data_IF_799761292545
#
_entry.id   IF_799761292545
#
_cell.length_a   1.000
_cell.length_b   1.000
_cell.length_c   1.000
_cell.angle_alpha   90.00
_cell.angle_beta   90.00
_cell.angle_gamma   90.00
#
_symmetry.space_group_name_H-M   'P 1'
#
loop_
_entity.id
_entity.type
_entity.pdbx_description
1 polymer ?
#
# COMPACT_ATOMS: atom_id res chain seq x y z
N UNK A 1 -37.87 39.75 22.91
CA UNK A 1 -39.18 40.42 22.45
C UNK A 1 -38.38 40.51 21.26
N UNK A 2 -39.44 40.44 20.14
CA UNK A 2 -39.17 40.23 19.06
C UNK A 2 -38.30 40.21 17.42
N UNK A 3 -39.40 39.54 16.62
CA UNK A 3 -40.10 39.30 15.69
C UNK A 3 -38.81 39.79 14.42
N UNK A 4 -39.06 39.36 13.18
CA UNK A 4 -39.49 38.71 12.45
C UNK A 4 -39.25 38.76 11.23
N UNK A 5 -39.07 37.55 10.43
CA UNK A 5 -39.92 37.69 8.20
C UNK A 5 -38.91 37.96 7.54
N UNK A 6 -38.71 38.04 6.23
CA UNK A 6 -39.50 37.38 5.32
C UNK A 6 -38.63 36.53 3.92
N UNK A 7 -38.87 35.98 3.06
CA UNK A 7 -40.52 35.60 3.23
C UNK A 7 -40.79 34.43 2.04
N UNK A 8 -42.02 34.17 2.04
CA UNK A 8 -42.60 33.14 1.22
C UNK A 8 -43.63 33.62 -0.21
N UNK A 9 -43.57 33.75 -1.08
CA UNK A 9 -44.31 33.41 -2.08
C UNK A 9 -43.45 32.94 -3.66
N UNK A 10 -44.15 31.79 -4.44
CA UNK A 10 -45.83 31.31 -4.36
C UNK A 10 -46.38 31.16 -5.53
N UNK A 11 -46.53 30.33 -5.45
CA UNK A 11 -47.82 29.66 -6.50
C UNK A 11 -49.36 28.64 -6.12
N UNK A 12 -50.03 28.73 -6.75
CA UNK A 12 -51.11 28.14 -6.67
C UNK A 12 -52.10 27.72 -7.50
N UNK A 13 -52.64 26.30 -7.74
CA UNK A 13 -53.77 26.58 -8.75
C UNK A 13 -52.96 24.79 -9.02
N UNK A 14 -54.41 24.26 -9.48
CA UNK A 14 -55.80 24.33 -9.27
C UNK A 14 -56.21 22.52 -9.14
N UNK A 15 -57.37 22.65 -8.28
CA UNK A 15 -58.07 21.22 -8.37
C UNK A 15 -58.59 20.84 -9.73
N UNK A 16 -59.03 19.44 -10.16
CA UNK A 16 -60.09 19.04 -10.63
C UNK A 16 -59.89 17.44 -10.13
N UNK A 17 -61.51 17.29 -10.01
CA UNK A 17 -62.24 15.68 -9.83
C UNK A 17 -62.52 15.24 -10.82
N UNK A 18 -62.07 13.86 -11.13
CA UNK A 18 -62.92 13.04 -11.96
C UNK A 18 -63.50 11.28 -11.56
N UNK A 19 -64.55 11.19 -10.99
CA UNK A 19 -64.61 10.08 -10.75
C UNK A 19 -65.94 9.52 -11.69
N UNK A 20 -66.25 8.21 -11.64
CA UNK A 20 -67.46 7.80 -11.91
C UNK A 20 -67.05 7.03 -13.53
N UNK A 21 -67.22 5.54 -12.93
CA UNK A 21 -68.49 4.25 -14.21
C UNK A 21 -67.77 3.68 -15.32
N UNK A 22 -67.13 2.73 -15.22
CA UNK A 22 -67.53 1.33 -15.60
C UNK A 22 -66.97 0.20 -15.14
N UNK A 23 -67.51 -0.88 -14.88
CA UNK A 23 -68.99 -1.51 -14.80
C UNK A 23 -69.06 -3.11 -15.21
N UNK A 24 -69.56 -3.69 -13.86
CA UNK A 24 -70.00 -5.13 -13.82
C UNK A 24 -70.40 -5.32 -15.13
N UNK A 25 -70.27 -6.73 -15.40
CA UNK A 25 -69.77 -8.65 -14.82
C UNK A 25 -70.04 -9.47 -16.22
N UNK A 26 -69.27 -10.54 -15.85
CA UNK A 26 -69.58 -11.55 -15.41
C UNK A 26 -69.09 -12.87 -15.54
N UNK A 27 -69.01 -14.25 -14.54
CA UNK A 27 -68.22 -15.43 -14.59
C UNK A 27 -69.77 -15.99 -14.78
N UNK A 28 -70.41 -17.19 -14.53
CA UNK A 28 -69.89 -18.61 -15.18
C UNK A 28 -70.66 -19.66 -16.29
N UNK A 29 -70.22 -20.72 -16.76
CA UNK A 29 -69.26 -21.76 -16.17
C UNK A 29 -68.66 -22.58 -17.20
N UNK A 30 -69.42 -23.61 -17.17
CA UNK A 30 -69.13 -24.48 -18.16
C UNK A 30 -69.81 -25.50 -19.05
N UNK A 31 -68.73 -26.90 -20.69
CA UNK A 31 -70.23 -27.69 -20.66
C UNK A 31 -69.23 -28.63 -21.09
N UNK A 32 -69.06 -30.00 -20.61
CA UNK A 32 -67.88 -30.99 -21.21
C UNK A 32 -68.67 -31.53 -22.08
N UNK A 33 -67.83 -32.10 -23.02
CA UNK A 33 -67.85 -32.97 -24.01
C UNK A 33 -66.75 -33.71 -23.93
N UNK A 34 -66.89 -35.46 -24.09
CA UNK A 34 -65.71 -36.16 -23.79
C UNK A 34 -66.00 -37.17 -25.59
N UNK A 35 -64.73 -37.05 -26.05
CA UNK A 35 -64.86 -38.61 -27.05
C UNK A 35 -63.48 -38.88 -27.22
N UNK A 36 -63.51 -39.84 -26.92
CA UNK A 36 -62.27 -40.99 -26.72
C UNK A 36 -61.88 -41.52 -28.34
N UNK A 37 -60.63 -41.39 -28.84
CA UNK A 37 -59.98 -42.83 -29.93
C UNK A 37 -58.83 -42.80 -30.20
N UNK A 38 -58.34 -44.60 -29.68
CA UNK A 38 -56.70 -45.11 -29.35
C UNK A 38 -56.21 -45.04 -30.37
N UNK A 39 -54.79 -44.79 -29.72
CA UNK A 39 -53.86 -45.28 -30.75
C UNK A 39 -53.62 -45.42 -31.89
N UNK A 40 -52.73 -44.60 -32.09
CA UNK A 40 -51.17 -45.44 -33.08
C UNK A 40 -50.37 -45.22 -32.70
N UNK A 41 -49.53 -46.52 -32.46
CA UNK A 41 -47.91 -46.25 -31.58
C UNK A 41 -46.80 -46.42 -32.22
N UNK A 42 -46.26 -44.91 -32.61
CA UNK A 42 -44.77 -44.88 -33.68
C UNK A 42 -43.51 -44.69 -32.61
N UNK A 43 -43.41 -45.87 -32.45
CA UNK A 43 -41.94 -46.05 -31.37
C UNK A 43 -41.09 -44.92 -32.01
N UNK A 44 -40.64 -43.80 -31.89
CA UNK A 44 -39.33 -42.90 -31.99
C UNK A 44 -38.87 -43.25 -30.66
N UNK A 45 -37.56 -43.78 -30.29
CA UNK A 45 -36.69 -43.76 -29.46
C UNK A 45 -35.76 -42.68 -29.51
N UNK A 46 -36.57 -41.68 -29.16
CA UNK A 46 -35.75 -40.72 -28.56
C UNK A 46 -34.36 -40.95 -27.18
N UNK A 47 -33.38 -40.70 -28.00
CA UNK A 47 -31.97 -41.29 -26.90
C UNK A 47 -32.13 -39.66 -26.51
N UNK A 48 -32.53 -39.67 -24.93
CA UNK A 48 -32.65 -38.64 -24.50
C UNK A 48 -31.25 -38.05 -23.84
N UNK A 49 -30.57 -37.37 -24.64
CA UNK A 49 -29.24 -36.94 -24.06
C UNK A 49 -29.48 -35.64 -23.48
N UNK A 50 -29.99 -35.84 -22.46
CA UNK A 50 -30.42 -35.16 -20.87
C UNK A 50 -28.81 -33.72 -21.19
N UNK A 51 -28.96 -32.84 -21.54
CA UNK A 51 -27.87 -31.63 -21.21
C UNK A 51 -27.86 -31.89 -19.58
N UNK A 52 -26.70 -31.63 -19.09
CA UNK A 52 -26.56 -31.58 -17.58
C UNK A 52 -26.91 -29.95 -17.51
N UNK A 53 -28.15 -30.53 -16.20
CA UNK A 53 -29.39 -29.35 -15.45
C UNK A 53 -27.89 -28.32 -15.08
N UNK A 54 -27.22 -27.01 -15.81
CA UNK A 54 -26.78 -26.11 -14.95
C UNK A 54 -27.94 -25.70 -14.15
N UNK A 55 -26.93 -25.52 -12.52
CA UNK A 55 -27.25 -25.15 -11.23
C UNK A 55 -26.23 -24.28 -10.71
N UNK A 56 -26.46 -22.67 -10.88
CA UNK A 56 -25.49 -21.84 -10.16
C UNK A 56 -25.54 -21.90 -8.73
N UNK A 57 -24.08 -22.29 -8.45
CA UNK A 57 -24.17 -21.88 -7.01
C UNK A 57 -24.43 -20.79 -6.60
N UNK A 58 -24.48 -20.54 -5.27
CA UNK A 58 -25.07 -19.07 -4.16
C UNK A 58 -24.03 -17.89 -4.58
N UNK A 59 -22.93 -17.88 -4.85
CA UNK A 59 -21.73 -17.02 -5.58
C UNK A 59 -22.07 -16.98 -6.89
N UNK A 60 -22.39 -17.26 -7.77
CA UNK A 60 -22.92 -16.95 -9.24
C UNK A 60 -24.40 -16.70 -9.23
N UNK A 61 -25.37 -16.80 -8.62
CA UNK A 61 -26.43 -15.91 -8.35
C UNK A 61 -26.40 -14.60 -7.66
N UNK A 62 -25.41 -14.62 -6.78
CA UNK A 62 -25.11 -13.40 -6.54
C UNK A 62 -24.34 -12.33 -7.28
N UNK A 63 -24.14 -12.88 -8.01
CA UNK A 63 -22.63 -12.30 -8.93
C UNK A 63 -24.05 -11.98 -10.76
N UNK A 64 -24.96 -13.22 -10.80
CA UNK A 64 -25.89 -12.82 -11.65
C UNK A 64 -26.40 -11.52 -11.29
N UNK A 65 -26.92 -11.34 -10.05
CA UNK A 65 -27.78 -10.22 -9.54
C UNK A 65 -27.18 -8.69 -9.91
N UNK A 66 -25.97 -9.06 -9.73
CA UNK A 66 -25.07 -7.88 -9.53
C UNK A 66 -25.10 -7.41 -11.02
N UNK A 67 -24.50 -8.25 -12.00
CA UNK A 67 -24.86 -7.95 -13.34
C UNK A 67 -25.99 -7.55 -13.61
N UNK A 68 -27.37 -8.08 -13.15
CA UNK A 68 -28.84 -7.32 -13.78
C UNK A 68 -28.70 -6.14 -13.08
N UNK A 69 -28.17 -5.83 -12.08
CA UNK A 69 -28.12 -4.64 -11.15
C UNK A 69 -27.25 -3.20 -12.10
N UNK A 70 -26.18 -3.68 -12.45
CA UNK A 70 -25.16 -2.99 -13.18
C UNK A 70 -25.75 -2.78 -14.49
N UNK A 71 -26.58 -3.52 -15.17
CA UNK A 71 -27.25 -3.44 -16.75
C UNK A 71 -28.39 -2.42 -16.58
N UNK A 72 -29.38 -2.45 -15.53
CA UNK A 72 -30.29 -1.21 -15.11
C UNK A 72 -29.22 -0.19 -15.20
N UNK A 73 -28.46 -0.13 -14.04
CA UNK A 73 -27.77 1.76 -13.73
C UNK A 73 -26.98 2.46 -15.25
N UNK A 74 -26.73 1.26 -16.05
CA UNK A 74 -25.52 1.60 -16.87
C UNK A 74 -26.30 2.18 -17.95
N UNK A 75 -27.52 1.18 -18.14
CA UNK A 75 -27.99 0.91 -19.60
C UNK A 75 -27.25 -0.23 -20.49
N UNK A 76 -26.47 -0.96 -20.15
CA UNK A 76 -26.04 -1.73 -20.44
C UNK A 76 -26.83 -3.02 -21.41
N UNK A 77 -26.69 -3.05 -22.20
CA UNK A 77 -27.63 -4.25 -23.46
C UNK A 77 -27.69 -5.72 -23.16
N UNK A 78 -26.13 -6.03 -22.81
CA UNK A 78 -26.02 -7.51 -23.05
C UNK A 78 -24.69 -7.78 -21.34
N UNK A 79 -24.95 -9.16 -20.87
CA UNK A 79 -24.22 -9.99 -20.40
C UNK A 79 -23.10 -9.67 -20.41
N UNK A 80 -21.97 -9.98 -21.86
CA UNK A 80 -20.70 -10.44 -21.71
C UNK A 80 -20.08 -8.83 -21.22
N UNK A 81 -20.48 -7.71 -22.14
CA UNK A 81 -20.30 -6.33 -21.73
C UNK A 81 -20.27 -5.75 -20.47
N UNK A 82 -21.43 -5.93 -19.76
CA UNK A 82 -21.52 -5.66 -18.06
C UNK A 82 -20.47 -6.77 -17.87
N UNK A 83 -20.28 -7.90 -17.75
CA UNK A 83 -19.28 -8.57 -16.73
C UNK A 83 -17.38 -8.30 -17.73
N UNK A 84 -17.34 -7.62 -18.74
CA UNK A 84 -16.09 -6.92 -19.09
C UNK A 84 -15.79 -5.74 -18.17
N UNK A 85 -17.03 -5.30 -17.93
CA UNK A 85 -16.75 -3.88 -16.82
C UNK A 85 -16.43 -3.76 -15.84
N UNK A 86 -17.45 -4.89 -14.84
CA UNK A 86 -17.18 -5.29 -13.91
C UNK A 86 -15.92 -6.17 -13.57
N UNK A 87 -15.04 -6.64 -14.61
CA UNK A 87 -14.31 -7.39 -14.41
C UNK A 87 -12.59 -6.38 -14.14
N UNK A 88 -12.60 -5.12 -14.56
CA UNK A 88 -12.21 -3.98 -14.32
C UNK A 88 -12.50 -3.28 -13.28
N UNK A 89 -13.44 -3.60 -12.20
CA UNK A 89 -13.82 -2.68 -10.94
C UNK A 89 -13.00 -2.45 -10.07
N UNK A 90 -11.65 -2.07 -9.15
CA UNK A 90 -11.02 -2.53 -8.27
C UNK A 90 -11.91 -2.67 -7.05
N UNK A 91 -11.61 -3.61 -5.99
CA UNK A 91 -12.04 -4.18 -5.15
C UNK A 91 -13.70 -5.08 -5.07
N UNK A 92 -13.69 -5.23 -6.05
CA UNK A 92 -15.23 -5.98 -6.60
C UNK A 92 -15.66 -6.96 -5.73
N UNK A 93 -16.13 -7.52 -4.43
CA UNK A 93 -15.89 -8.32 -3.49
C UNK A 93 -17.76 -8.67 -3.66
N UNK A 94 -17.90 -9.84 -3.20
CA UNK A 94 -19.15 -10.56 -2.94
C UNK A 94 -19.06 -11.11 -0.97
N UNK A 95 -19.46 -10.48 -0.16
CA UNK A 95 -19.13 -11.59 1.38
C UNK A 95 -19.71 -12.13 1.42
N UNK A 96 -18.94 -13.07 2.11
CA UNK A 96 -19.16 -13.91 3.49
C UNK A 96 -20.35 -13.45 3.95
N UNK A 97 -21.96 -14.68 3.35
CA UNK A 97 -23.24 -14.26 3.74
C UNK A 97 -23.38 -14.10 5.35
N UNK A 98 -24.21 -13.60 6.09
CA UNK A 98 -24.69 -13.51 7.42
C UNK A 98 -26.24 -13.19 7.38
N UNK A 99 -26.69 -14.13 7.63
CA UNK A 99 -28.19 -14.69 7.57
C UNK A 99 -28.83 -14.53 6.42
N UNK A 100 -28.30 -15.16 5.35
CA UNK A 100 -28.32 -15.61 4.26
C UNK A 100 -28.39 -14.28 3.68
N UNK A 101 -28.20 -13.09 4.26
CA UNK A 101 -27.91 -11.87 3.10
C UNK A 101 -26.11 -11.98 2.98
N UNK A 102 -26.09 -11.36 1.46
CA UNK A 102 -24.88 -11.13 1.13
C UNK A 102 -24.70 -9.49 0.37
N UNK A 103 -23.53 -9.03 0.61
CA UNK A 103 -23.57 -7.72 -0.14
C UNK A 103 -22.70 -7.87 -1.37
N UNK A 104 -22.74 -7.38 -2.22
CA UNK A 104 -21.55 -7.10 -3.05
C UNK A 104 -21.43 -5.95 -3.53
N UNK A 105 -20.53 -5.05 -3.49
CA UNK A 105 -19.64 -4.15 -3.75
C UNK A 105 -20.29 -2.80 -3.07
N UNK A 106 -20.49 -3.31 -1.74
CA UNK A 106 -20.73 -2.73 -0.52
C UNK A 106 -19.59 -1.90 0.50
N UNK A 107 -19.42 -0.48 0.58
CA UNK A 107 -18.70 -0.03 1.19
C UNK A 107 -19.50 0.79 2.27
N UNK A 108 -18.83 1.43 3.36
CA UNK A 108 -19.10 1.85 4.60
C UNK A 108 -19.50 3.14 4.23
N UNK A 109 -18.93 3.84 2.75
CA UNK A 109 -18.75 5.18 2.17
C UNK A 109 -19.24 5.10 0.86
N UNK A 110 -19.83 4.96 -0.04
CA UNK A 110 -20.32 4.52 -1.32
C UNK A 110 -20.15 5.79 -1.61
N UNK A 111 -19.22 6.04 -2.87
CA UNK A 111 -19.13 7.57 -3.25
C UNK A 111 -19.92 7.61 -4.20
N UNK A 112 -20.01 8.54 -4.53
CA UNK A 112 -21.40 8.95 -5.17
C UNK A 112 -21.07 8.36 -6.68
N UNK A 113 -21.39 7.18 -7.44
CA UNK A 113 -21.35 6.76 -8.74
C UNK A 113 -21.22 4.97 -8.49
N UNK A 114 -20.96 4.67 -7.21
CA UNK A 114 -20.66 3.29 -7.46
C UNK A 114 -22.17 2.30 -7.02
N UNK A 115 -21.76 1.49 -8.07
CA UNK A 115 -22.98 0.49 -7.59
C UNK A 115 -22.64 -0.63 -6.39
N UNK A 116 -23.65 -0.55 -5.43
CA UNK A 116 -23.20 -1.40 -4.17
C UNK A 116 -24.98 -1.99 -4.48
N UNK A 117 -25.05 -3.61 -3.99
CA UNK A 117 -26.38 -4.24 -3.62
C UNK A 117 -26.41 -4.95 -2.53
N UNK A 118 -27.77 -5.01 -2.27
CA UNK A 118 -27.95 -6.32 -0.91
C UNK A 118 -28.91 -7.32 -1.30
N UNK A 119 -28.16 -8.43 -0.63
CA UNK A 119 -29.14 -9.94 -1.67
C UNK A 119 -29.27 -10.83 -0.37
N UNK A 120 -30.86 -10.53 -0.56
CA UNK A 120 -31.04 -11.76 1.17
C UNK A 120 -31.86 -13.17 0.04
N UNK A 121 -31.11 -14.41 0.25
CA UNK A 121 -31.56 -15.57 -0.42
C UNK A 121 -32.28 -16.73 0.58
N UNK A 122 -33.44 -16.87 0.06
CA UNK A 122 -34.11 -17.50 0.81
C UNK A 122 -35.35 -18.71 0.27
N UNK A 123 -34.64 -19.83 -0.20
CA UNK A 123 -35.11 -21.03 -1.23
C UNK A 123 -34.64 -20.86 -2.35
N UNK A 124 -35.61 -20.50 -3.28
CA UNK A 124 -36.00 -20.07 -4.05
C UNK A 124 -36.55 -18.80 -4.55
N UNK A 125 -36.25 -18.37 -3.74
CA UNK A 125 -36.28 -16.33 -3.85
C UNK A 125 -35.43 -15.94 -3.50
N UNK A 126 -35.13 -14.76 -4.01
CA UNK A 126 -34.04 -14.03 -3.86
C UNK A 126 -34.55 -12.75 -3.66
N UNK A 127 -34.37 -11.83 -2.64
CA UNK A 127 -34.53 -10.28 -2.59
C UNK A 127 -33.37 -9.13 -3.04
N UNK A 128 -33.30 -8.55 -3.58
CA UNK A 128 -32.72 -7.76 -3.86
C UNK A 128 -32.71 -6.08 -3.47
N UNK A 129 -31.85 -5.42 -3.33
CA UNK A 129 -31.72 -3.53 -2.83
C UNK A 129 -30.66 -3.57 -3.69
N UNK A 130 -30.81 -2.84 -4.33
CA UNK A 130 -29.25 -1.55 -5.20
C UNK A 130 -29.76 -0.18 -5.13
N UNK A 131 -28.23 0.16 -4.92
CA UNK A 131 -27.55 1.62 -4.33
C UNK A 131 -26.67 1.87 -5.13
N UNK A 132 -26.94 3.72 -5.76
CA UNK A 132 -25.91 4.18 -6.37
C UNK A 132 -25.04 5.08 -5.44
N UNK A 133 -23.93 5.23 -5.01
CA UNK A 133 -23.56 5.72 -4.10
C UNK A 133 -24.54 5.04 -2.22
N UNK A 134 -25.00 5.89 -1.41
CA UNK A 134 -25.89 5.92 -0.58
C UNK A 134 -27.38 5.76 -0.67
N UNK A 135 -27.58 6.01 -2.11
CA UNK A 135 -29.17 6.22 -2.78
C UNK A 135 -29.41 4.71 -3.54
N UNK A 136 -30.69 4.59 -2.72
CA UNK A 136 -31.42 2.98 -3.22
C UNK A 136 -32.40 3.56 -4.52
N UNK A 137 -31.72 2.93 -5.64
CA UNK A 137 -32.58 3.24 -6.84
C UNK A 137 -33.48 1.85 -7.01
N UNK A 138 -33.16 0.60 -6.78
CA UNK A 138 -34.29 -0.45 -7.04
C UNK A 138 -33.91 -1.23 -5.69
N UNK A 139 -35.65 -1.69 -5.81
CA UNK A 139 -35.73 -3.08 -4.76
C UNK A 139 -36.91 -4.05 -5.96
N UNK A 140 -35.98 -5.19 -6.04
CA UNK A 140 -36.32 -6.50 -6.93
C UNK A 140 -36.65 -7.88 -6.17
N UNK A 141 -37.74 -8.69 -6.71
CA UNK A 141 -38.07 -10.02 -6.68
C UNK A 141 -37.40 -10.75 -7.70
N UNK A 142 -36.29 -12.06 -7.76
CA UNK A 142 -35.95 -12.94 -8.49
C UNK A 142 -36.38 -14.23 -8.03
N UNK A 143 -36.48 -15.04 -9.00
CA UNK A 143 -36.14 -16.65 -8.90
C UNK A 143 -35.12 -17.24 -8.60
N UNK A 144 -34.17 -17.68 -8.40
CA UNK A 144 -32.84 -18.78 -8.48
C UNK A 144 -33.36 -19.34 -10.34
N UNK A 145 -34.23 -20.12 -10.32
CA UNK A 145 -35.05 -20.53 -11.49
C UNK A 145 -34.69 -19.70 -13.27
N UNK A 146 -35.46 -18.27 -12.33
CA UNK A 146 -35.35 -17.76 -13.57
C UNK A 146 -33.96 -17.19 -13.99
N UNK A 147 -33.12 -16.87 -12.65
CA UNK A 147 -31.53 -16.33 -13.41
C UNK A 147 -30.84 -17.48 -13.82
N UNK A 148 -30.71 -18.73 -13.34
CA UNK A 148 -29.97 -20.07 -13.86
C UNK A 148 -30.10 -19.90 -15.27
N UNK A 149 -32.07 -19.87 -15.95
CA UNK A 149 -32.31 -20.01 -16.88
C UNK A 149 -31.66 -19.06 -17.96
N UNK A 150 -31.94 -18.09 -17.58
CA UNK A 150 -31.42 -16.52 -18.15
C UNK A 150 -29.77 -16.54 -18.26
N UNK A 151 -28.59 -17.39 -17.39
CA UNK A 151 -27.62 -16.86 -17.18
C UNK A 151 -26.79 -18.20 -17.71
N UNK A 152 -27.27 -19.76 -18.26
CA UNK A 152 -27.22 -21.04 -18.50
C UNK A 152 -26.23 -20.78 -19.47
N UNK A 153 -26.01 -20.04 -20.33
CA UNK A 153 -24.87 -19.59 -21.27
C UNK A 153 -23.88 -19.40 -21.07
N UNK A 154 -23.99 -18.07 -20.09
CA UNK A 154 -23.02 -17.58 -19.37
C UNK A 154 -21.97 -17.92 -17.86
N UNK A 155 -22.35 -19.16 -18.01
CA UNK A 155 -21.87 -19.42 -16.44
C UNK A 155 -20.36 -19.41 -15.98
N UNK A 156 -19.95 -19.40 -17.06
CA UNK A 156 -17.92 -19.23 -17.27
C UNK A 156 -17.72 -17.69 -17.37
N UNK A 157 -18.52 -16.88 -17.43
CA UNK A 157 -18.51 -15.21 -17.28
C UNK A 157 -18.94 -15.29 -15.31
N UNK A 158 -19.48 -15.84 -15.28
CA UNK A 158 -20.12 -15.65 -13.83
C UNK A 158 -18.99 -15.80 -12.94
N UNK A 159 -18.40 -17.56 -13.21
CA UNK A 159 -16.93 -17.79 -12.51
C UNK A 159 -16.12 -16.85 -12.65
N UNK A 160 -15.80 -16.12 -13.80
CA UNK A 160 -14.84 -15.11 -13.57
C UNK A 160 -15.10 -14.04 -12.78
N UNK A 161 -16.26 -13.38 -12.56
CA UNK A 161 -16.94 -12.67 -11.79
C UNK A 161 -16.72 -12.86 -10.23
N UNK A 162 -16.72 -14.35 -9.76
CA UNK A 162 -16.82 -14.80 -8.62
C UNK A 162 -15.22 -15.28 -8.44
N UNK A 163 -14.41 -15.33 -9.45
CA UNK A 163 -12.81 -15.58 -9.10
C UNK A 163 -12.19 -14.38 -8.65
N UNK A 164 -12.69 -13.34 -9.01
CA UNK A 164 -12.47 -11.62 -8.89
C UNK A 164 -12.65 -11.65 -7.58
N UNK A 165 -13.77 -11.80 -7.01
CA UNK A 165 -13.98 -11.36 -5.59
C UNK A 165 -13.64 -12.26 -4.71
N UNK A 166 -13.10 -13.31 -4.73
CA UNK A 166 -12.36 -14.61 -4.29
C UNK A 166 -10.91 -13.92 -3.81
N UNK A 167 -10.58 -13.07 -4.71
CA UNK A 167 -9.26 -12.67 -4.84
C UNK A 167 -9.25 -11.49 -4.34
N UNK A 168 -10.14 -10.48 -4.49
CA UNK A 168 -10.22 -9.29 -3.97
C UNK A 168 -10.44 -9.77 -2.05
N UNK A 169 -11.46 -10.52 -2.15
CA UNK A 169 -11.80 -11.28 -0.61
C UNK A 169 -10.02 -11.63 0.28
N UNK A 170 -9.46 -12.66 -0.70
CA UNK A 170 -8.24 -12.58 -0.32
C UNK A 170 -7.12 -11.82 -0.05
N UNK A 171 -7.08 -10.84 -0.88
CA UNK A 171 -6.19 -9.60 -0.65
C UNK A 171 -6.97 -8.75 0.32
N UNK A 172 -7.86 -8.44 0.16
CA UNK A 172 -8.70 -7.81 1.67
C UNK A 172 -8.09 -8.45 2.98
N UNK A 173 -8.42 -9.81 3.15
CA UNK A 173 -8.46 -10.54 4.52
C UNK A 173 -7.06 -10.79 4.76
N UNK A 174 -5.83 -10.50 3.76
CA UNK A 174 -4.59 -11.04 4.17
C UNK A 174 -3.73 -9.92 3.71
N UNK A 175 -2.50 -9.96 4.71
CA UNK A 175 -1.50 -8.45 4.71
C UNK A 175 -0.52 -9.08 3.34
N UNK A 176 0.07 -7.49 3.07
CA UNK A 176 1.24 -8.00 1.77
C UNK A 176 2.38 -8.12 2.12
N UNK A 177 3.50 -8.72 1.66
CA UNK A 177 4.77 -8.85 2.49
C UNK A 177 5.46 -7.63 2.74
N UNK A 178 5.23 -6.47 1.90
CA UNK A 178 5.53 -5.32 3.18
C UNK A 178 4.66 -5.25 3.96
N UNK A 179 3.36 -5.26 4.34
CA UNK A 179 2.83 -4.82 5.44
C UNK A 179 2.56 -6.06 6.66
N UNK A 180 3.47 -7.44 5.76
CA UNK A 180 4.07 -8.25 7.00
C UNK A 180 5.58 -8.25 7.49
N UNK A 181 6.32 -7.47 6.14
CA UNK A 181 7.36 -7.52 7.01
C UNK A 181 7.40 -5.77 8.35
N UNK A 182 6.85 -5.05 7.71
CA UNK A 182 6.15 -3.30 8.39
C UNK A 182 5.76 -3.94 9.83
N UNK A 183 4.44 -5.51 9.98
CA UNK A 183 4.00 -6.28 11.26
C UNK A 183 5.21 -6.67 12.22
N UNK A 184 6.42 -7.38 11.80
CA UNK A 184 7.25 -7.53 12.37
C UNK A 184 8.06 -7.10 13.09
N UNK A 185 8.48 -5.91 11.88
CA UNK A 185 9.45 -4.91 12.50
C UNK A 185 8.69 -4.21 14.00
N UNK A 186 7.44 -3.67 14.03
CA UNK A 186 6.49 -3.37 14.93
C UNK A 186 6.02 -4.19 16.03
N UNK A 187 6.10 -5.35 15.96
CA UNK A 187 6.40 -6.56 16.89
C UNK A 187 7.34 -6.97 17.48
N UNK A 188 8.59 -6.49 17.27
CA UNK A 188 9.90 -6.28 18.01
C UNK A 188 10.20 -5.15 19.60
N UNK A 189 9.21 -4.55 19.16
CA UNK A 189 9.03 -3.15 20.08
C UNK A 189 7.93 -3.09 20.85
N UNK A 190 7.10 -3.78 20.14
CA UNK A 190 5.53 -3.98 21.11
C UNK A 190 5.02 -4.79 21.76
N UNK A 191 4.55 -5.68 22.64
CA UNK A 191 3.56 -6.56 23.33
C UNK A 191 2.59 -6.71 23.22
N UNK A 192 1.54 -5.47 23.39
CA UNK A 192 -0.19 -5.45 23.35
C UNK A 192 -0.53 -4.43 21.95
N UNK A 193 -2.13 -4.82 21.78
CA UNK A 193 -2.55 -3.96 20.93
C UNK A 193 -2.58 -2.71 21.59
N UNK A 194 -2.50 -1.71 22.63
CA UNK A 194 -2.49 -0.96 22.70
C UNK A 194 -1.41 -0.25 22.28
N UNK A 195 0.15 -0.68 22.30
CA UNK A 195 1.10 -0.35 22.06
C UNK A 195 0.88 -0.22 20.35
N UNK A 196 0.52 -1.47 20.13
CA UNK A 196 0.72 -1.84 18.46
C UNK A 196 -0.20 -0.21 18.21
N UNK A 197 -1.26 -0.01 18.69
CA UNK A 197 -2.00 1.16 18.17
C UNK A 197 -1.52 2.48 18.31
N UNK A 198 -0.75 2.67 19.71
CA UNK A 198 -0.06 4.11 19.57
C UNK A 198 1.27 3.93 18.19
N UNK A 199 2.07 2.74 18.36
CA UNK A 199 3.40 2.80 17.60
C UNK A 199 3.07 2.96 16.39
N UNK A 200 1.68 2.74 15.62
CA UNK A 200 1.11 2.97 14.21
C UNK A 200 0.87 4.22 14.05
N UNK A 201 0.08 4.94 14.72
CA UNK A 201 -0.20 5.95 15.06
C UNK A 201 0.27 7.61 15.47
N UNK A 202 1.39 7.09 16.55
CA UNK A 202 2.70 8.12 16.70
C UNK A 202 3.92 8.10 16.76
N UNK A 203 4.48 6.87 16.69
CA UNK A 203 5.66 6.33 16.26
C UNK A 203 6.52 6.89 14.49
N UNK A 204 6.07 7.80 14.23
CA UNK A 204 6.23 8.79 12.87
C UNK A 204 6.92 9.81 13.75
N UNK A 205 8.49 9.66 13.66
CA UNK A 205 8.81 11.12 13.72
C UNK A 205 9.54 11.18 11.95
N UNK A 206 10.23 12.36 12.09
CA UNK A 206 10.33 12.25 10.77
C UNK A 206 11.39 11.30 9.20
N UNK A 207 12.06 10.32 10.57
CA UNK A 207 13.10 9.93 9.78
C UNK A 207 12.89 8.60 9.89
N UNK A 208 11.50 7.91 9.90
CA UNK A 208 11.27 6.77 9.54
C UNK A 208 11.23 6.75 7.93
N UNK A 209 12.43 5.23 7.72
CA UNK A 209 12.10 5.42 5.88
C UNK A 209 11.93 3.65 5.72
N UNK A 210 11.40 3.48 4.87
CA UNK A 210 11.49 1.90 4.45
C UNK A 210 12.23 1.33 3.23
N UNK A 211 12.97 0.80 2.55
CA UNK A 211 13.85 0.75 1.37
C UNK A 211 13.58 -1.16 1.30
N UNK A 212 13.81 -1.31 0.07
CA UNK A 212 13.48 -2.60 -0.66
C UNK A 212 15.10 -2.71 -1.45
N UNK A 213 16.09 -4.02 -0.66
CA UNK A 213 17.59 -3.91 -0.63
C UNK A 213 17.84 -5.20 -1.16
N UNK A 214 18.09 -6.07 -2.00
CA UNK A 214 18.70 -7.08 -2.09
C UNK A 214 17.77 -8.65 -1.85
N UNK A 215 16.30 -7.99 -1.84
CA UNK A 215 15.45 -8.85 -1.07
C UNK A 215 15.25 -9.12 -0.34
N UNK A 216 15.17 -8.03 0.68
CA UNK A 216 14.77 -7.55 1.94
C UNK A 216 14.30 -6.63 2.43
N UNK A 217 12.96 -6.30 3.14
CA UNK A 217 13.10 -4.92 3.63
C UNK A 217 14.19 -4.07 4.82
N UNK A 218 14.17 -3.23 4.48
CA UNK A 218 15.30 -2.20 5.36
C UNK A 218 14.62 -1.21 5.93
N UNK A 219 14.04 -1.29 7.37
CA UNK A 219 13.27 -0.05 7.94
C UNK A 219 14.90 0.21 9.09
N UNK A 220 14.36 1.64 8.83
CA UNK A 220 15.14 2.74 9.64
C UNK A 220 14.50 3.75 10.56
N UNK A 221 15.05 4.42 11.48
CA UNK A 221 14.65 5.33 12.48
C UNK A 221 16.16 6.16 12.96
N UNK A 222 15.91 7.48 12.75
CA UNK A 222 16.91 8.38 13.02
C UNK A 222 18.19 8.16 11.82
N UNK A 223 19.21 8.90 12.64
CA UNK A 223 20.76 9.08 11.62
C UNK A 223 21.74 7.25 11.91
N UNK A 224 21.36 6.49 11.03
CA UNK A 224 21.91 5.61 10.11
C UNK A 224 22.83 4.79 11.27
N UNK A 225 22.56 4.28 12.20
CA UNK A 225 23.15 2.99 12.78
C UNK A 225 22.15 2.26 13.58
N UNK A 226 20.82 2.26 13.77
CA UNK A 226 20.05 0.77 13.48
C UNK A 226 19.46 0.69 12.72
N UNK A 227 19.32 -0.13 12.07
CA UNK A 227 18.38 -0.77 10.94
C UNK A 227 18.03 -1.82 11.30
N UNK A 228 16.91 -2.91 10.88
CA UNK A 228 15.98 -4.14 10.37
C UNK A 228 16.19 -4.47 8.90
N UNK A 229 16.57 -5.22 8.31
CA UNK A 229 16.63 -5.92 7.10
C UNK A 229 15.67 -7.41 7.56
N UNK A 230 14.56 -7.11 7.04
CA UNK A 230 13.45 -8.04 7.54
C UNK A 230 12.96 -8.89 5.55
N UNK A 231 13.31 -10.41 6.18
CA UNK A 231 12.84 -11.23 4.72
C UNK A 231 11.66 -11.44 4.98
N UNK A 232 10.63 -11.89 3.92
CA UNK A 232 9.29 -12.70 3.81
C UNK A 232 9.49 -13.67 2.70
N UNK A 233 9.59 -14.81 3.68
CA UNK A 233 9.49 -16.04 2.56
C UNK A 233 8.33 -16.52 3.27
N UNK A 234 8.08 -17.46 1.51
CA UNK A 234 7.19 -19.15 2.03
C UNK A 234 5.71 -18.83 3.25
N UNK A 235 6.38 -19.17 4.27
CA UNK A 235 5.20 -19.09 5.45
C UNK A 235 5.90 -18.19 6.60
N UNK A 236 7.63 -17.73 6.57
CA UNK A 236 8.11 -17.20 7.23
C UNK A 236 8.91 -15.88 7.33
N UNK A 237 8.24 -14.24 8.50
CA UNK A 237 9.01 -13.88 8.08
C UNK A 237 10.02 -13.81 9.13
N UNK A 238 12.00 -13.16 8.61
CA UNK A 238 12.41 -13.40 9.71
C UNK A 238 13.17 -11.88 9.39
N UNK A 239 13.19 -11.57 10.61
CA UNK A 239 14.16 -9.99 11.35
C UNK A 239 15.57 -10.33 10.94
N UNK A 240 16.26 -9.44 11.02
CA UNK A 240 17.70 -9.44 11.55
C UNK A 240 17.86 -8.02 11.75
N UNK A 241 17.92 -8.34 13.18
CA UNK A 241 18.09 -6.78 14.06
C UNK A 241 19.91 -6.17 14.12
N UNK A 242 19.98 -5.18 13.89
CA UNK A 242 21.22 -5.17 13.72
C UNK A 242 21.62 -3.83 15.04
N UNK A 243 22.03 -4.45 16.51
CA UNK A 243 21.72 -3.23 17.53
C UNK A 243 23.25 -2.90 17.59
N UNK A 244 23.75 -2.23 17.38
CA UNK A 244 25.01 -1.32 16.71
C UNK A 244 25.68 -2.64 15.91
N UNK A 245 26.94 -2.49 15.69
CA UNK A 245 28.20 -2.39 14.95
C UNK A 245 28.01 -4.09 14.60
N UNK A 246 28.30 -4.50 16.06
CA UNK A 246 28.47 -6.41 15.91
C UNK A 246 27.06 -6.70 16.70
N UNK A 247 26.09 -6.78 16.98
CA UNK A 247 25.02 -7.32 17.51
C UNK A 247 24.12 -7.44 16.86
N UNK A 248 23.86 -8.40 16.47
CA UNK A 248 22.62 -9.38 15.14
C UNK A 248 22.13 -9.89 15.74
N UNK A 249 21.01 -10.08 16.60
CA UNK A 249 19.79 -10.32 17.00
C UNK A 249 18.63 -11.14 15.45
N UNK A 250 18.31 -12.55 15.40
CA UNK A 250 17.80 -12.97 14.43
C UNK A 250 16.09 -13.60 15.17
N UNK A 251 15.08 -12.92 14.90
CA UNK A 251 13.96 -12.53 15.16
C UNK A 251 12.85 -13.79 14.16
N UNK A 252 12.01 -14.20 14.27
CA UNK A 252 11.06 -15.39 13.46
C UNK A 252 9.80 -15.18 13.61
N UNK A 253 9.02 -15.14 12.56
CA UNK A 253 7.32 -15.12 12.49
C UNK A 253 6.82 -15.79 11.69
N UNK A 254 6.00 -16.38 12.15
CA UNK A 254 5.05 -16.78 10.46
C UNK A 254 4.05 -15.72 10.21
N UNK A 255 3.82 -16.18 8.63
CA UNK A 255 2.96 -14.98 8.60
C UNK A 255 1.32 -15.47 8.80
N UNK A 256 0.90 -16.36 9.29
CA UNK A 256 -0.34 -16.68 10.21
C UNK A 256 -0.04 -15.78 11.48
N UNK A 257 0.68 -15.63 12.21
CA UNK A 257 0.92 -15.28 13.50
C UNK A 257 0.61 -13.32 13.16
N UNK A 258 1.28 -12.70 12.30
CA UNK A 258 1.32 -11.76 12.05
C UNK A 258 0.06 -11.30 11.55
N UNK A 259 -0.87 -11.96 10.52
CA UNK A 259 -1.43 -11.71 10.15
C UNK A 259 -2.97 -11.76 11.10
N UNK A 260 -3.24 -12.46 12.04
CA UNK A 260 -3.61 -12.84 12.48
C UNK A 260 -3.94 -11.65 13.99
N UNK A 261 -2.60 -11.12 14.12
CA UNK A 261 -2.77 -9.53 14.96
C UNK A 261 -2.95 -8.43 14.61
N UNK A 262 -2.25 -8.14 12.77
CA UNK A 262 -2.37 -7.02 12.76
C UNK A 262 -3.02 -6.48 11.31
N UNK A 263 -3.89 -7.69 10.82
CA UNK A 263 -4.74 -7.31 10.13
C UNK A 263 -5.77 -6.54 10.11
N UNK A 264 -6.28 -6.32 11.18
CA UNK A 264 -7.36 -5.11 12.11
C UNK A 264 -6.82 -3.71 11.60
N UNK A 265 -5.08 -3.83 11.78
CA UNK A 265 -4.11 -2.28 11.67
C UNK A 265 -3.84 -2.04 10.25
N UNK A 266 -4.17 -3.04 8.94
CA UNK A 266 -4.06 -2.75 7.14
C UNK A 266 -3.84 -1.68 7.10
N UNK A 267 -5.16 -0.56 7.35
CA UNK A 267 -5.11 1.00 6.99
C UNK A 267 -4.11 1.67 7.55
N UNK A 268 -3.61 1.31 8.57
CA UNK A 268 -2.40 2.32 9.37
C UNK A 268 -1.27 1.71 9.16
N UNK A 269 -1.19 0.44 8.66
CA UNK A 269 0.00 -0.01 7.91
C UNK A 269 0.49 0.90 6.69
N UNK A 270 -0.61 0.74 5.95
CA UNK A 270 -0.59 1.61 4.52
C UNK A 270 0.09 2.29 4.84
N UNK A 271 -0.48 3.62 5.56
CA UNK A 271 -0.30 4.94 5.54
C UNK A 271 1.13 4.91 6.27
N UNK A 272 1.50 4.09 6.91
CA UNK A 272 2.96 4.26 7.47
C UNK A 272 4.03 3.64 6.54
N UNK A 273 4.07 2.69 5.67
CA UNK A 273 4.57 2.38 4.38
C UNK A 273 4.53 3.22 3.63
N UNK A 274 3.60 4.33 3.15
CA UNK A 274 3.71 5.10 2.44
C UNK A 274 4.48 6.55 3.05
N UNK A 275 4.31 6.42 4.11
CA UNK A 275 5.11 7.88 4.55
C UNK A 275 6.54 7.56 4.81
N UNK A 276 6.88 6.02 4.46
CA UNK A 276 8.53 5.54 4.94
C UNK A 276 9.28 5.47 3.51
N UNK A 277 8.05 5.04 2.68
CA UNK A 277 8.63 5.04 1.31
C UNK A 277 8.78 6.27 0.50
N UNK A 278 8.20 7.66 1.05
CA UNK A 278 8.12 8.80 0.54
C UNK A 278 9.57 9.41 1.26
N UNK A 279 10.13 8.98 2.28
CA UNK A 279 11.08 9.32 3.19
C UNK A 279 12.56 8.59 2.62
N UNK A 280 12.51 7.27 2.51
CA UNK A 280 13.23 6.61 1.23
C UNK A 280 13.75 7.51 0.18
N UNK A 281 12.32 8.05 -0.37
CA UNK A 281 12.84 8.55 -2.14
C UNK A 281 13.35 9.63 -1.75
N UNK A 282 12.86 10.83 -0.64
CA UNK A 282 14.01 12.01 -0.24
C UNK A 282 15.28 11.68 -0.09
N UNK A 283 15.57 10.45 0.57
CA UNK A 283 17.50 10.38 1.05
C UNK A 283 17.55 9.77 -0.63
N UNK A 284 17.06 8.99 -0.68
CA UNK A 284 17.71 8.61 -2.23
C UNK A 284 18.26 9.81 -3.09
N UNK A 285 16.92 10.51 -3.28
CA UNK A 285 17.64 11.46 -4.39
C UNK A 285 18.03 12.35 -3.62
N UNK A 286 18.17 12.72 -1.92
CA UNK A 286 19.20 13.45 -1.79
C UNK A 286 20.41 13.08 -1.75
N UNK A 287 21.11 11.87 -1.61
CA UNK A 287 22.50 10.94 -2.28
C UNK A 287 22.43 11.46 -3.63
N UNK A 288 21.70 11.02 -4.49
CA UNK A 288 21.64 11.03 -6.03
C UNK A 288 22.53 12.66 -7.09
N UNK A 289 21.31 13.64 -5.77
CA UNK A 289 21.49 14.92 -6.10
C UNK A 289 23.28 15.70 -5.52
N UNK A 290 23.44 14.48 -4.44
CA UNK A 290 24.93 14.86 -4.13
C UNK A 290 26.46 14.15 -4.76
N UNK A 291 25.88 13.21 -5.83
CA UNK A 291 26.62 12.01 -6.21
C UNK A 291 26.82 12.98 -8.24
N UNK A 292 26.60 13.78 -8.63
CA UNK A 292 26.39 13.86 -9.85
C UNK A 292 26.94 15.81 -9.76
N UNK A 293 27.09 16.62 -9.29
CA UNK A 293 28.50 17.58 -9.59
C UNK A 293 29.82 16.74 -9.60
N UNK A 294 30.56 16.57 -10.83
CA UNK A 294 32.04 15.93 -10.59
C UNK A 294 32.51 17.59 -10.02
N UNK A 295 32.88 17.65 -9.05
CA UNK A 295 33.49 18.46 -7.61
C UNK A 295 35.44 18.53 -8.63
N UNK A 296 35.38 19.44 -9.16
CA UNK A 296 37.02 19.60 -9.72
C UNK A 296 38.35 19.55 -8.22
N UNK A 297 38.58 18.63 -8.19
CA UNK A 297 39.26 18.31 -7.12
C UNK A 297 40.54 19.49 -6.96
N UNK A 298 41.09 20.25 -8.12
CA UNK A 298 42.31 20.93 -8.43
C UNK A 298 41.37 22.26 -8.01
N UNK A 299 40.43 22.83 -7.95
CA UNK A 299 39.56 23.79 -7.36
C UNK A 299 39.00 24.08 -6.50
N UNK A 300 39.09 23.39 -5.62
CA UNK A 300 37.95 23.25 -4.10
C UNK A 300 38.76 24.71 -3.37
N UNK A 301 37.54 25.45 -2.89
CA UNK A 301 37.54 26.10 -1.69
C UNK A 301 38.02 26.12 -0.79
N UNK A 302 38.50 26.95 0.17
CA UNK A 302 39.28 26.55 1.45
C UNK A 302 38.32 25.66 2.22
N UNK A 303 36.79 25.88 2.77
CA UNK A 303 36.14 25.18 2.80
C UNK A 303 36.08 23.97 2.83
N UNK A 304 35.79 23.70 1.38
CA UNK A 304 35.45 22.28 0.68
C UNK A 304 36.78 21.29 1.06
N UNK A 305 38.21 22.02 1.15
CA UNK A 305 39.32 21.20 1.99
C UNK A 305 39.21 20.97 2.77
N UNK A 306 39.05 22.20 3.84
CA UNK A 306 38.94 21.54 5.29
C UNK A 306 37.91 20.40 5.16
N UNK A 307 36.64 20.63 4.75
CA UNK A 307 35.87 19.43 4.72
C UNK A 307 36.12 18.21 4.71
N UNK A 308 36.86 17.59 3.39
CA UNK A 308 37.44 16.88 3.14
C UNK A 308 38.80 16.41 3.92
N UNK A 309 39.32 16.99 4.96
CA UNK A 309 40.39 16.79 5.70
C UNK A 309 39.86 16.20 7.28
N UNK A 310 38.70 16.84 7.19
CA UNK A 310 37.27 16.35 8.39
C UNK A 310 36.95 15.38 8.21
N UNK A 311 36.34 15.10 7.09
CA UNK A 311 35.60 13.41 6.78
C UNK A 311 36.88 13.08 6.76
N UNK A 312 38.18 12.88 5.89
CA UNK A 312 39.08 11.94 5.98
C UNK A 312 39.77 11.32 7.76
N UNK A 313 39.68 12.82 8.37
CA UNK A 313 40.13 11.96 10.03
C UNK A 313 39.53 11.45 10.58
N UNK A 314 37.87 11.03 10.35
CA UNK A 314 36.88 10.80 10.91
C UNK A 314 37.05 9.45 10.54
N UNK A 315 36.44 9.38 9.03
CA UNK A 315 36.86 7.56 8.29
C UNK A 315 38.18 6.77 8.40
N UNK A 316 39.39 7.33 8.90
CA UNK A 316 40.62 7.19 8.97
C UNK A 316 40.74 6.40 10.62
N UNK A 317 39.80 6.98 11.45
CA UNK A 317 39.09 7.08 13.13
C UNK A 317 40.47 7.46 13.71
N UNK A 318 41.83 8.22 12.85
CA UNK A 318 42.29 9.18 13.95
C UNK A 318 41.45 10.00 15.16
N UNK A 319 40.45 10.17 15.16
CA UNK A 319 39.00 11.09 15.96
C UNK A 319 37.98 10.03 15.86
N UNK A 320 37.36 10.78 16.79
CA UNK A 320 36.04 10.24 17.35
C UNK A 320 35.17 11.36 16.89
N UNK A 321 33.95 11.39 16.56
CA UNK A 321 32.80 12.39 16.37
C UNK A 321 32.55 13.37 17.02
N UNK A 322 32.42 13.17 18.50
CA UNK A 322 32.37 13.82 20.07
C UNK A 322 33.50 14.91 19.86
N UNK A 323 34.69 14.17 19.65
CA UNK A 323 35.94 15.03 19.89
C UNK A 323 36.23 16.13 18.43
N UNK A 324 35.26 15.34 17.37
CA UNK A 324 35.24 16.24 16.11
C UNK A 324 34.63 17.50 16.38
N UNK A 325 33.93 17.46 17.24
CA UNK A 325 32.34 18.81 17.11
C UNK A 325 32.59 19.57 17.98
N UNK A 326 33.16 19.01 19.05
CA UNK A 326 33.83 20.25 20.08
C UNK A 326 35.06 20.82 20.07
N UNK A 327 36.02 20.74 18.97
CA UNK A 327 37.64 21.41 19.71
C UNK A 327 38.29 21.08 18.11
N UNK A 328 37.76 21.08 17.05
CA UNK A 328 38.81 20.57 15.92
C UNK A 328 38.91 21.88 15.08
N UNK A 329 39.97 22.37 15.44
CA UNK A 329 40.50 24.05 14.47
C UNK A 329 41.46 23.93 13.60
N UNK A 330 40.75 24.42 12.24
CA UNK A 330 41.68 23.55 11.01
C UNK A 330 42.83 25.30 10.58
N UNK A 331 43.67 25.37 11.15
CA UNK A 331 44.33 26.80 10.61
C UNK A 331 44.77 26.01 9.36
N UNK A 332 44.84 27.20 8.59
CA UNK A 332 45.46 27.55 7.12
C UNK A 332 46.38 28.25 6.69
N UNK A 333 47.10 28.00 5.59
CA UNK A 333 48.51 28.62 5.27
C UNK A 333 49.00 27.84 3.86
N UNK A 334 49.71 28.36 3.28
CA UNK A 334 50.57 28.05 2.04
C UNK A 334 51.62 27.41 2.29
N UNK A 335 52.24 26.44 1.84
CA UNK A 335 52.90 25.69 1.14
C UNK A 335 54.29 26.83 0.45
N UNK A 336 55.66 25.92 0.41
CA UNK A 336 56.42 26.21 0.05
C UNK A 336 55.79 26.14 -1.76
N UNK A 337 54.83 25.64 -2.20
CA UNK A 337 54.74 24.95 -3.76
C UNK A 337 53.37 26.04 -3.75
N UNK A 338 52.96 26.68 -2.84
CA UNK A 338 51.67 27.73 -2.76
C UNK A 338 50.59 26.28 -3.01
N UNK A 339 50.30 25.62 -2.30
CA UNK A 339 49.35 24.66 -2.42
C UNK A 339 48.62 25.05 -0.91
N UNK A 340 47.35 25.00 -0.95
CA UNK A 340 46.72 25.44 1.00
C UNK A 340 47.15 24.23 1.17
N UNK A 341 47.73 24.78 2.50
CA UNK A 341 47.98 23.54 3.48
C UNK A 341 47.38 23.85 5.19
N UNK A 342 46.87 22.77 5.36
CA UNK A 342 45.88 22.47 6.18
C UNK A 342 46.48 21.79 7.67
N UNK A 343 46.17 22.86 8.88
CA UNK A 343 47.20 22.22 10.06
C UNK A 343 45.69 21.87 11.28
N UNK A 344 45.31 20.62 11.22
CA UNK A 344 44.09 20.40 12.11
C UNK A 344 44.69 20.19 13.03
N UNK A 345 44.07 20.75 14.12
CA UNK A 345 44.59 20.93 15.78
C UNK A 345 43.53 19.83 16.28
N UNK A 346 43.36 18.56 17.05
CA UNK A 346 42.50 18.58 18.18
C UNK A 346 43.29 17.17 19.07
N UNK A 347 42.15 16.73 19.81
CA UNK A 347 42.84 15.63 20.61
C UNK A 347 42.72 14.18 19.68
N UNK A 348 43.62 13.50 19.70
CA UNK A 348 44.48 11.69 19.02
C UNK A 348 42.86 11.20 20.11
N UNK A 349 42.41 10.28 19.21
CA UNK A 349 41.70 9.43 19.80
C UNK A 349 42.48 8.47 21.08
N UNK A 350 42.17 8.74 22.40
CA UNK A 350 42.69 7.85 23.63
C UNK A 350 43.69 9.07 24.35
N UNK A 351 43.97 10.48 23.67
CA UNK A 351 44.61 10.91 24.13
C UNK A 351 43.68 12.58 25.45
N UNK A 352 43.70 12.53 26.78
CA UNK A 352 42.87 13.72 27.05
C UNK A 352 43.40 15.02 27.61
N UNK A 353 44.94 14.91 27.66
CA UNK A 353 45.79 16.12 28.29
C UNK A 353 46.16 17.35 27.17
N UNK A 354 46.16 17.18 25.95
CA UNK A 354 46.42 18.55 25.26
C UNK A 354 45.94 17.95 24.00
N UNK A 355 45.66 19.12 23.42
CA UNK A 355 45.35 19.06 21.69
C UNK A 355 46.93 19.05 21.17
N UNK A 356 46.86 18.53 19.65
CA UNK A 356 48.02 18.29 19.13
C UNK A 356 47.42 19.09 17.19
N UNK A 357 48.42 18.69 16.54
CA UNK A 357 48.34 18.41 15.44
C UNK A 357 48.36 17.08 14.93
N UNK A 358 47.33 16.83 14.33
CA UNK A 358 46.95 15.67 13.51
C UNK A 358 47.60 15.27 12.11
N UNK A 359 48.54 15.85 12.17
CA UNK A 359 49.47 16.20 10.96
C UNK A 359 48.92 17.46 10.08
N UNK A 360 49.59 17.59 8.75
CA UNK A 360 49.42 18.20 8.24
C UNK A 360 49.02 17.85 6.58
N UNK A 361 48.36 18.76 5.96
CA UNK A 361 47.60 17.91 4.49
C UNK A 361 47.65 18.74 4.11
N UNK A 362 47.63 18.74 2.25
CA UNK A 362 47.24 19.85 1.34
C UNK A 362 46.87 18.65 0.38
N UNK A 363 46.44 19.86 -0.82
CA UNK A 363 46.02 19.07 -1.97
C UNK A 363 46.91 19.53 -3.39
N UNK A 364 46.69 18.25 -4.05
CA UNK A 364 48.56 18.37 -4.65
C UNK A 364 47.55 18.77 -6.36
N UNK A 365 48.85 18.96 -7.45
CA UNK A 365 48.26 19.51 -8.64
C UNK A 365 47.41 18.69 -9.61
N UNK A 366 46.99 17.23 -9.17
CA UNK A 366 46.43 16.28 -9.55
C UNK A 366 44.76 16.16 -8.65
N UNK A 367 44.56 17.12 -7.67
CA UNK A 367 43.61 16.81 -6.79
C UNK A 367 43.04 15.87 -6.06
N UNK A 368 44.49 15.09 -5.83
CA UNK A 368 44.71 14.09 -4.44
C UNK A 368 44.77 14.99 -2.98
N UNK A 369 44.06 14.36 -1.80
CA UNK A 369 44.54 14.66 -0.63
C UNK A 369 46.00 14.16 -0.50
N UNK A 370 46.65 14.88 0.57
CA UNK A 370 47.97 14.23 0.61
C UNK A 370 47.84 14.96 2.29
N UNK A 371 48.63 14.01 2.67
CA UNK A 371 49.44 13.99 4.30
C UNK A 371 50.49 13.89 4.65
N UNK A 372 51.37 15.09 5.69
CA UNK A 372 52.98 14.42 5.84
C UNK A 372 53.16 13.94 6.66
N UNK A 373 54.00 13.03 5.88
CA UNK A 373 55.01 12.01 7.15
C UNK A 373 55.72 12.76 8.06
N UNK A 374 55.49 13.26 9.51
CA UNK A 374 56.51 13.74 10.09
C UNK A 374 57.53 12.95 10.23
N UNK A 375 57.73 11.82 10.24
CA UNK A 375 58.95 10.69 10.35
C UNK A 375 60.30 10.99 10.71
N UNK A 376 60.62 12.84 10.11
CA UNK A 376 62.11 12.60 9.74
C UNK A 376 61.99 13.78 10.36
N UNK A 377 63.70 13.68 11.08
CA UNK A 377 64.25 14.50 12.13
C UNK A 377 64.66 15.98 11.70
N UNK A 378 64.19 16.52 10.41
CA UNK A 378 64.63 17.85 10.06
C UNK A 378 63.22 18.57 9.36
N UNK A 379 62.43 18.30 9.50
CA UNK A 379 61.39 18.67 9.55
C UNK A 379 60.45 18.97 8.08
N UNK A 380 60.90 18.53 7.11
CA UNK A 380 60.44 18.11 6.13
C UNK A 380 60.14 16.71 5.26
N UNK A 381 59.40 15.96 5.93
CA UNK A 381 58.54 14.89 5.88
C UNK A 381 58.00 15.00 4.48
N UNK A 382 58.46 13.47 3.68
CA UNK A 382 57.26 13.28 2.55
C UNK A 382 56.05 13.36 2.71
N UNK A 383 55.51 14.37 1.54
CA UNK A 383 53.76 13.64 1.17
C UNK A 383 53.71 12.63 0.30
N UNK A 384 52.79 12.47 1.52
CA UNK A 384 51.54 10.87 0.82
C UNK A 384 50.42 11.37 0.73
N UNK A 385 49.76 10.53 -0.84
CA UNK A 385 48.74 10.81 -0.53
C UNK A 385 47.81 9.65 -0.19
N UNK A 386 46.37 9.88 0.64
CA UNK A 386 45.85 9.41 1.13
C UNK A 386 44.54 9.38 1.15
N UNK A 387 43.69 10.27 0.21
CA UNK A 387 42.27 9.97 -0.50
C UNK A 387 42.65 10.85 -1.81
N UNK A 388 41.98 10.12 -3.20
CA UNK A 388 42.25 10.58 -4.48
C UNK A 388 40.85 10.48 -4.92
N UNK A 389 39.33 10.63 -3.45
CA UNK A 389 38.16 10.99 -3.94
C UNK A 389 37.44 12.21 -2.79
N UNK A 390 36.74 13.28 -3.68
CA UNK A 390 36.39 14.30 -2.61
C UNK A 390 35.26 13.68 -1.65
N UNK A 391 35.76 13.66 -0.08
CA UNK A 391 34.62 13.53 0.50
C UNK A 391 34.42 14.77 1.27
N UNK A 392 33.06 14.99 0.39
CA UNK A 392 31.53 16.07 0.83
C UNK A 392 31.43 16.17 2.35
N UNK A 393 30.76 16.78 2.54
CA UNK A 393 29.63 16.94 3.81
C UNK A 393 28.26 15.99 3.02
N UNK A 394 28.10 14.84 3.40
CA UNK A 394 26.98 14.19 3.89
C UNK A 394 25.24 15.22 3.95
#
# INVERSE_FOLDING_TARGET
>A
MKKLATGLVGLVGLATLLLILSGCTKKPEATKHSSSKESVKTSQTSTNNSKPKVTLTTKELVATIYIESYMAQHSTKDIPTAVNEILKQPEFMITTPLNNTFLANEHIVLVGGDLGTTITITDDKIHVQSYNGNEQFSDKYYSAKELTSKYTTHVDLLKKVVTLSDKHVAERNSLTNEELALSAYVKNYVTTNTEISSFLSEGLSKDFSVGLQDNSYHFSQGTGSSSEEITVSDNRVTCIVHNGATQTDTVNFTKEELSKLFLQYKQQLDNLLSIGKDNYTKFVDSQTTATSSTVDTTKLSEEQTKTWVKNYLLQSGDIDKTTFDEFTSIGTSLDDENCLLLSPRGRSKGNTTNDSSLGYFRINSDGELQKQNLSEVDGYGDWKTVSTTYLGSE
#
